data_IF_355633399770
#
_entry.id   IF_355633399770
#
_cell.length_a   1.000
_cell.length_b   1.000
_cell.length_c   1.000
_cell.angle_alpha   90.00
_cell.angle_beta   90.00
_cell.angle_gamma   90.00
#
_symmetry.space_group_name_H-M   'P 1'
#
loop_
_entity.id
_entity.type
_entity.pdbx_description
1 polymer ?
#
# COMPACT_ATOMS: atom_id res chain seq x y z
N UNK A 1 17.02 35.18 -25.61
CA UNK A 1 16.77 33.52 -25.32
C UNK A 1 15.99 33.54 -23.94
N UNK A 2 14.91 33.32 -23.19
CA UNK A 2 14.04 33.01 -22.10
C UNK A 2 14.36 31.46 -21.64
N UNK A 3 15.18 31.30 -20.85
CA UNK A 3 15.65 29.73 -20.64
C UNK A 3 14.28 29.14 -20.01
N UNK A 4 13.61 28.69 -20.36
CA UNK A 4 12.20 27.87 -19.35
C UNK A 4 12.73 26.70 -18.87
N UNK A 5 12.87 27.23 -17.66
CA UNK A 5 13.49 26.15 -16.57
C UNK A 5 12.15 25.21 -16.31
N UNK A 6 11.40 23.94 -17.16
CA UNK A 6 10.51 23.09 -16.99
C UNK A 6 11.28 22.55 -15.48
N UNK A 7 10.25 23.08 -14.73
CA UNK A 7 10.47 22.40 -13.41
C UNK A 7 9.66 20.83 -13.54
N UNK A 8 10.15 19.68 -13.54
CA UNK A 8 9.58 18.31 -14.31
C UNK A 8 9.53 18.15 -12.61
N UNK A 9 8.26 18.03 -12.42
CA UNK A 9 7.29 17.58 -11.36
C UNK A 9 6.94 15.59 -11.60
N UNK A 10 8.36 15.10 -11.08
CA UNK A 10 8.53 13.78 -11.34
C UNK A 10 7.27 13.35 -10.06
N UNK A 11 6.14 13.31 -10.20
CA UNK A 11 5.30 12.33 -9.72
C UNK A 11 5.59 10.83 -9.48
N UNK A 12 6.64 10.93 -8.27
CA UNK A 12 6.90 9.24 -7.90
C UNK A 12 5.53 8.81 -7.38
N UNK A 13 5.78 7.34 -7.89
CA UNK A 13 4.76 6.74 -7.13
C UNK A 13 5.28 6.50 -5.57
N UNK A 14 4.14 6.20 -5.14
CA UNK A 14 4.79 5.94 -3.16
C UNK A 14 3.56 5.18 -2.49
N UNK A 15 3.96 4.97 -1.80
CA UNK A 15 2.67 4.27 -0.63
C UNK A 15 2.80 4.66 0.49
N UNK A 16 1.75 4.43 1.44
CA UNK A 16 1.67 4.97 2.88
C UNK A 16 0.66 4.22 3.39
N UNK A 17 0.72 4.15 4.60
CA UNK A 17 0.40 2.85 5.33
C UNK A 17 -0.40 3.89 7.01
N UNK A 18 -1.50 3.26 7.33
CA UNK A 18 -1.84 3.44 8.27
C UNK A 18 -2.55 2.92 9.12
N UNK A 19 -2.91 2.69 10.44
CA UNK A 19 -3.85 2.04 10.88
C UNK A 19 -5.27 3.16 11.86
N UNK A 20 -5.70 2.23 11.64
CA UNK A 20 -7.60 2.62 12.75
C UNK A 20 -6.85 2.46 14.25
N UNK A 21 -7.66 3.51 15.02
CA UNK A 21 -7.17 3.74 16.44
C UNK A 21 -7.12 2.11 16.94
N UNK A 22 -8.53 1.36 16.73
CA UNK A 22 -8.51 0.29 17.59
C UNK A 22 -7.62 -0.88 17.03
N UNK A 23 -6.79 -0.45 15.65
CA UNK A 23 -5.63 -1.77 15.21
C UNK A 23 -6.42 -2.59 14.69
N UNK A 24 -7.96 -2.57 14.03
CA UNK A 24 -8.49 -3.46 13.35
C UNK A 24 -8.13 -3.62 12.06
N UNK A 25 -7.96 -2.37 11.44
CA UNK A 25 -7.64 -2.01 10.01
C UNK A 25 -6.39 -1.54 9.83
N UNK A 26 -6.17 -1.58 8.37
CA UNK A 26 -5.02 -1.07 7.77
C UNK A 26 -5.44 -0.52 6.64
N UNK A 27 -5.05 0.63 6.43
CA UNK A 27 -5.37 1.80 5.29
C UNK A 27 -4.38 1.60 4.67
N UNK A 28 -4.03 1.71 3.48
CA UNK A 28 -3.27 1.58 2.27
C UNK A 28 -3.30 2.88 1.08
N UNK A 29 -2.79 3.39 0.88
CA UNK A 29 -2.83 4.89 0.05
C UNK A 29 -1.67 4.69 -0.88
N UNK A 30 -1.85 4.69 -2.25
CA UNK A 30 -1.37 4.88 -3.03
C UNK A 30 -1.49 6.04 -4.30
N UNK A 31 -0.73 6.83 -3.86
CA UNK A 31 -0.11 8.12 -5.12
C UNK A 31 0.97 8.07 -6.39
N UNK A 32 0.80 8.91 -7.12
CA UNK A 32 2.00 8.95 -8.59
C UNK A 32 1.28 8.18 -9.41
N UNK A 33 -0.03 7.54 -9.49
CA UNK A 33 -0.13 6.32 -10.11
C UNK A 33 0.12 6.71 -11.55
N UNK A 34 0.02 7.73 -12.59
CA UNK A 34 -0.37 7.71 -13.83
C UNK A 34 -0.01 7.03 -14.83
N UNK A 35 1.48 6.66 -14.44
CA UNK A 35 2.02 5.95 -15.08
C UNK A 35 2.17 4.50 -14.65
N UNK A 36 1.81 4.34 -14.00
CA UNK A 36 1.83 3.07 -12.94
C UNK A 36 0.70 2.20 -14.02
N UNK A 37 1.28 0.83 -14.14
CA UNK A 37 0.03 0.11 -15.03
C UNK A 37 -0.29 -1.19 -13.73
N UNK A 38 0.61 -1.40 -12.85
CA UNK A 38 0.03 -2.59 -11.87
C UNK A 38 0.74 -1.62 -10.49
N UNK A 39 -0.42 -1.94 -8.82
CA UNK A 39 0.60 -2.13 -8.01
C UNK A 39 0.38 -3.49 -7.55
N UNK A 40 1.08 -4.51 -6.81
CA UNK A 40 1.56 -5.68 -5.96
C UNK A 40 1.92 -5.27 -4.44
N UNK A 41 1.45 -5.49 -3.49
CA UNK A 41 1.84 -5.96 -1.90
C UNK A 41 2.04 -6.44 -1.32
N UNK A 42 2.52 -6.57 -0.25
CA UNK A 42 2.97 -8.00 0.50
C UNK A 42 2.26 -6.96 2.16
N UNK A 43 1.43 -7.08 2.77
CA UNK A 43 1.60 -6.51 4.37
C UNK A 43 1.27 -7.39 5.31
N UNK A 44 2.43 -7.35 6.30
CA UNK A 44 3.04 -7.96 7.05
C UNK A 44 2.73 -7.15 8.58
N UNK A 45 2.91 -7.97 9.60
CA UNK A 45 2.29 -7.74 11.19
C UNK A 45 2.86 -8.65 12.15
N UNK A 46 2.85 -8.18 13.22
CA UNK A 46 2.85 -9.01 14.28
C UNK A 46 1.80 -9.40 15.12
N UNK A 47 1.42 -10.52 15.75
CA UNK A 47 0.23 -10.70 16.92
C UNK A 47 0.49 -11.34 17.55
N UNK A 48 -0.60 -11.46 18.64
CA UNK A 48 0.27 -12.43 19.84
C UNK A 48 0.40 -13.77 19.56
N UNK A 49 -0.12 -14.51 18.47
CA UNK A 49 -0.26 -15.51 17.61
C UNK A 49 0.95 -15.70 16.78
N UNK A 50 2.14 -14.77 16.79
CA UNK A 50 2.90 -15.31 15.78
C UNK A 50 2.72 -14.11 14.43
N UNK A 51 3.81 -13.84 13.78
CA UNK A 51 3.54 -13.33 12.70
C UNK A 51 2.01 -13.43 11.58
N UNK A 52 1.66 -12.32 10.65
CA UNK A 52 0.62 -12.27 9.74
C UNK A 52 0.70 -11.63 8.63
N UNK A 53 -0.09 -12.42 7.58
CA UNK A 53 0.67 -11.26 6.27
C UNK A 53 -0.65 -11.58 5.76
N UNK A 54 -0.81 -10.80 4.47
CA UNK A 54 -1.84 -10.47 3.29
C UNK A 54 -0.64 -9.41 1.92
N UNK A 55 -1.51 -10.59 0.85
CA UNK A 55 -1.23 -9.90 -0.66
C UNK A 55 -1.97 -9.07 -1.25
N UNK A 56 -1.46 -8.22 -1.83
CA UNK A 56 -2.68 -7.60 -2.64
C UNK A 56 -2.03 -7.39 -4.08
N UNK A 57 -3.11 -6.88 -5.02
CA UNK A 57 -3.09 -6.43 -6.23
C UNK A 57 -3.98 -5.90 -7.11
N UNK A 58 -3.45 -4.67 -7.62
CA UNK A 58 -4.25 -3.38 -8.12
C UNK A 58 -3.60 -3.68 -9.76
N UNK A 59 -4.70 -3.87 -10.72
CA UNK A 59 -4.50 -2.99 -12.09
C UNK A 59 -5.02 -2.49 -11.77
N UNK A 60 -4.39 -0.49 -12.68
CA UNK A 60 -4.29 0.27 -12.60
C UNK A 60 -4.85 0.71 -14.18
N UNK A 61 -5.91 1.94 -14.10
CA UNK A 61 -6.60 2.40 -15.08
C UNK A 61 -5.85 4.05 -15.21
N UNK A 62 -6.63 4.85 -15.52
CA UNK A 62 -6.01 6.42 -15.64
C UNK A 62 -6.28 6.53 -14.58
N UNK A 63 -5.77 6.49 -13.12
CA UNK A 63 -6.02 7.18 -11.95
C UNK A 63 -4.78 7.42 -11.56
N UNK A 64 -4.84 8.79 -10.51
CA UNK A 64 -3.13 9.37 -10.16
C UNK A 64 -3.35 8.76 -8.57
N UNK A 65 -4.71 7.58 -8.24
CA UNK A 65 -4.36 7.68 -6.53
C UNK A 65 -5.22 6.40 -6.56
N UNK A 66 -5.12 5.50 -5.45
CA UNK A 66 -5.61 4.25 -5.13
C UNK A 66 -5.63 4.18 -3.30
N UNK A 67 -6.88 3.64 -2.90
CA UNK A 67 -6.81 3.10 -1.43
C UNK A 67 -7.14 2.08 -1.03
N UNK A 68 -6.94 1.09 -0.27
CA UNK A 68 -7.29 -0.28 0.44
C UNK A 68 -7.06 0.06 1.70
N UNK A 69 -8.14 -0.83 2.14
CA UNK A 69 -9.10 -1.22 3.93
C UNK A 69 -8.75 -2.10 3.76
N UNK A 70 -7.55 -3.10 4.66
CA UNK A 70 -7.18 -4.40 4.75
C UNK A 70 -7.66 -4.66 6.41
N UNK A 71 -8.48 -5.82 6.47
CA UNK A 71 -8.85 -6.51 7.86
C UNK A 71 -7.79 -7.06 8.39
N UNK A 72 -7.04 -6.88 9.60
CA UNK A 72 -6.59 -7.30 10.32
C UNK A 72 -6.69 -8.32 11.28
N UNK A 73 -7.40 -9.51 10.49
CA UNK A 73 -8.05 -10.23 11.01
C UNK A 73 -8.74 -11.92 9.82
N UNK A 74 -9.43 -12.57 10.15
CA UNK A 74 -10.18 -13.56 9.70
C UNK A 74 -11.26 -13.17 9.50
N UNK A 75 -12.03 -13.44 8.49
CA UNK A 75 -13.89 -13.19 8.23
C UNK A 75 -14.28 -14.37 7.46
N UNK A 76 -14.73 -14.60 8.35
CA UNK A 76 -16.28 -15.80 7.07
C UNK A 76 -17.66 -15.37 7.71
N UNK A 77 -18.61 -15.71 6.51
CA UNK A 77 -19.58 -15.27 6.14
C UNK A 77 -19.90 -14.13 7.14
N UNK A 78 -19.19 -13.26 6.61
CA UNK A 78 -19.70 -11.28 7.08
C UNK A 78 -19.19 -10.85 8.26
N UNK A 79 -18.58 -11.98 9.22
CA UNK A 79 -18.33 -11.45 10.43
C UNK A 79 -16.56 -11.68 10.80
N UNK A 80 -16.29 -11.03 11.41
CA UNK A 80 -14.96 -10.74 11.31
C UNK A 80 -13.89 -11.08 12.70
N UNK A 81 -13.14 -11.64 13.31
CA UNK A 81 -12.32 -12.06 14.23
C UNK A 81 -11.08 -11.58 14.15
N UNK A 82 -10.88 -10.56 14.59
CA UNK A 82 -9.91 -9.49 14.79
C UNK A 82 -8.70 -10.01 15.54
N UNK A 83 -7.47 -9.99 15.34
CA UNK A 83 -6.23 -10.39 15.23
C UNK A 83 -5.56 -9.57 16.56
N UNK A 84 -5.23 -9.76 17.94
CA UNK A 84 -4.82 -9.01 18.64
C UNK A 84 -3.52 -8.53 18.46
N UNK A 85 -3.04 -7.67 19.94
CA UNK A 85 -1.28 -7.17 20.22
C UNK A 85 -0.87 -7.04 18.90
N UNK A 86 -1.66 -6.35 17.58
CA UNK A 86 -0.80 -5.93 16.45
C UNK A 86 0.14 -4.95 16.88
N UNK A 87 1.04 -5.28 16.02
CA UNK A 87 2.82 -4.08 16.50
C UNK A 87 3.67 -4.87 15.19
N UNK A 88 4.13 -3.74 14.49
CA UNK A 88 5.44 -3.82 13.33
C UNK A 88 5.02 -4.25 12.31
N UNK A 89 4.09 -3.37 11.88
CA UNK A 89 3.24 -3.69 10.53
C UNK A 89 4.24 -2.95 9.44
N UNK A 90 4.35 -3.94 8.08
CA UNK A 90 5.23 -3.46 7.12
C UNK A 90 4.28 -3.81 5.96
N UNK A 91 4.16 -2.54 5.25
CA UNK A 91 3.43 -2.77 3.53
C UNK A 91 5.02 -2.60 3.05
N UNK A 92 5.30 -3.93 2.12
CA UNK A 92 6.36 -3.89 0.59
C UNK A 92 5.25 -3.86 -0.16
N UNK A 93 5.75 -2.57 -1.23
CA UNK A 93 4.98 -2.22 -1.95
C UNK A 93 6.09 -2.50 -3.40
N UNK A 94 5.34 -2.84 -4.74
CA UNK A 94 5.92 -2.91 -5.71
C UNK A 94 4.71 -2.07 -6.97
N UNK A 95 5.28 -1.11 -7.46
CA UNK A 95 4.81 -0.56 -8.87
C UNK A 95 5.55 -0.73 -9.92
N UNK A 96 4.99 -1.17 -11.02
CA UNK A 96 4.99 -1.28 -12.15
C UNK A 96 4.15 -0.42 -13.44
N UNK A 97 5.10 0.21 -13.82
CA UNK A 97 5.30 1.24 -15.20
C UNK A 97 4.42 0.49 -16.31
N UNK A 98 3.82 0.88 -16.93
CA UNK A 98 3.55 1.07 -18.72
C UNK A 98 4.38 0.56 -18.91
N UNK A 99 5.62 1.25 -19.11
CA UNK A 99 7.55 0.89 -19.56
C UNK A 99 7.81 -0.96 -19.39
N UNK A 100 6.93 -0.94 -18.37
CA UNK A 100 7.87 -2.28 -17.59
C UNK A 100 8.13 -2.34 -16.34
N UNK A 101 8.75 -1.23 -16.65
CA UNK A 101 10.15 -0.59 -15.59
C UNK A 101 9.44 -1.30 -13.56
N UNK A 102 9.82 -1.64 -12.66
CA UNK A 102 9.41 -1.89 -11.61
C UNK A 102 10.14 -1.09 -10.71
N UNK A 103 9.81 -0.28 -9.62
CA UNK A 103 10.13 0.10 -8.20
C UNK A 103 9.58 -0.78 -7.03
N UNK A 104 9.92 -0.75 -6.09
CA UNK A 104 9.69 -1.66 -4.65
C UNK A 104 9.84 -0.84 -3.54
N UNK A 105 9.15 -0.12 -2.72
CA UNK A 105 9.17 0.60 -1.58
C UNK A 105 8.41 -0.11 -0.28
N UNK A 106 9.15 -0.04 1.18
CA UNK A 106 8.75 -0.03 1.96
C UNK A 106 8.57 0.53 3.30
N UNK A 107 7.50 0.80 3.83
CA UNK A 107 6.58 1.63 4.42
C UNK A 107 6.55 0.69 5.91
N UNK A 108 6.72 1.35 7.06
CA UNK A 108 6.46 0.88 7.94
C UNK A 108 5.91 1.34 9.15
N UNK A 109 4.87 0.96 9.99
CA UNK A 109 4.47 1.96 11.21
C UNK A 109 4.36 1.12 12.65
N UNK A 110 4.92 1.39 13.65
CA UNK A 110 5.03 0.60 14.78
C UNK A 110 3.81 0.29 15.58
#
# INVERSE_FOLDING_TARGET
>A
MKLKFLAVFVFVAAASLRLSSDKKFAYLNFTGLKDISKISYILTYDTNRGQKGLEGGIKLKKTSRSSRKQVLGTCSSGKCVYHQGIKNIELTTTFVNKNGTKTTTTTRVP
#
